data_IF_434638727983
#
_entry.id   IF_434638727983
#
_cell.length_a   1.000
_cell.length_b   1.000
_cell.length_c   1.000
_cell.angle_alpha   90.00
_cell.angle_beta   90.00
_cell.angle_gamma   90.00
#
_symmetry.space_group_name_H-M   'P 1'
#
loop_
_entity.id
_entity.type
_entity.pdbx_description
1 polymer ?
#
# COMPACT_ATOMS: atom_id res chain seq x y z
N UNK A 1 -18.89 -0.44 -14.33
CA UNK A 1 -19.25 -0.80 -12.67
C UNK A 1 -19.48 -0.02 -11.66
N UNK A 2 -20.01 -0.16 -10.32
CA UNK A 2 -20.07 0.99 -9.34
C UNK A 2 -18.94 0.00 -8.48
N UNK A 3 -18.31 1.13 -7.99
CA UNK A 3 -16.95 0.93 -6.79
C UNK A 3 -17.19 1.87 -6.00
N UNK A 4 -16.42 1.65 -4.85
CA UNK A 4 -15.85 2.55 -3.66
C UNK A 4 -14.84 2.80 -3.29
N UNK A 5 -13.86 3.65 -3.05
CA UNK A 5 -12.62 3.93 -2.31
C UNK A 5 -12.47 2.72 -1.57
N UNK A 6 -13.13 2.55 -0.67
CA UNK A 6 -12.79 1.31 0.56
C UNK A 6 -12.61 0.12 -0.60
N UNK A 7 -13.30 0.07 -1.61
CA UNK A 7 -13.12 -1.08 -2.01
C UNK A 7 -12.05 -1.62 -3.03
N UNK A 8 -11.50 -0.83 -3.64
CA UNK A 8 -10.77 -0.58 -4.59
C UNK A 8 -9.03 -0.61 -3.67
N UNK A 9 -9.03 0.15 -2.55
CA UNK A 9 -8.08 0.15 -1.50
C UNK A 9 -7.99 -1.32 -1.13
N UNK A 10 -9.09 -2.21 -1.13
CA UNK A 10 -9.22 -3.64 -0.39
C UNK A 10 -8.42 -4.29 -1.17
N UNK A 11 -8.77 -4.33 -2.78
CA UNK A 11 -8.28 -5.11 -3.96
C UNK A 11 -7.00 -4.11 -3.91
N UNK A 12 -6.63 -3.26 -3.45
CA UNK A 12 -5.11 -2.86 -4.02
C UNK A 12 -3.98 -3.35 -2.69
N UNK A 13 -4.42 -3.75 -1.65
CA UNK A 13 -4.05 -4.00 -0.67
C UNK A 13 -3.54 -6.72 -0.63
N UNK A 14 -5.07 -6.45 -1.03
CA UNK A 14 -4.70 -7.89 -1.45
C UNK A 14 -6.06 -8.27 -2.45
N UNK A 15 -5.66 -8.55 -3.74
CA UNK A 15 -7.02 -9.11 -4.32
C UNK A 15 -7.60 -10.01 -4.08
N UNK A 16 -7.18 -11.24 -3.75
CA UNK A 16 -7.53 -12.31 -2.69
C UNK A 16 -8.80 -11.84 -1.47
N UNK A 17 -8.10 -10.83 -1.04
CA UNK A 17 -8.92 -10.31 0.25
C UNK A 17 -10.36 -10.06 -0.43
N UNK A 18 -9.91 -8.89 -1.27
CA UNK A 18 -11.28 -8.46 -2.12
C UNK A 18 -12.07 -9.63 -2.88
N UNK A 19 -11.13 -10.68 -3.44
CA UNK A 19 -12.47 -11.70 -3.85
C UNK A 19 -13.42 -12.03 -2.52
N UNK A 20 -12.82 -12.57 -1.72
CA UNK A 20 -13.39 -13.24 -0.61
C UNK A 20 -14.54 -12.11 0.14
N UNK A 21 -14.20 -10.70 0.06
CA UNK A 21 -15.31 -10.25 0.85
C UNK A 21 -16.42 -9.37 -0.02
N UNK A 22 -15.82 -9.65 -1.33
CA UNK A 22 -16.57 -8.63 -2.56
C UNK A 22 -17.37 -9.39 -3.66
N UNK A 23 -17.03 -10.50 -4.02
CA UNK A 23 -17.09 -11.52 -4.93
C UNK A 23 -17.91 -12.46 -4.19
N UNK A 24 -17.11 -13.08 -3.77
CA UNK A 24 -17.52 -14.54 -2.39
C UNK A 24 -18.57 -14.08 -1.77
N UNK A 25 -18.45 -12.81 -0.83
CA UNK A 25 -19.39 -12.67 -0.17
C UNK A 25 -19.26 -12.89 1.23
N UNK A 26 -18.24 -14.09 1.40
CA UNK A 26 -17.96 -14.37 2.55
C UNK A 26 -18.06 -13.21 4.57
N UNK A 27 -19.17 -13.47 5.16
CA UNK A 27 -18.77 -12.71 5.89
C UNK A 27 -17.80 -12.52 6.97
N UNK A 28 -16.86 -11.61 7.17
CA UNK A 28 -16.09 -11.34 8.47
C UNK A 28 -16.83 -10.58 9.59
N UNK A 29 -15.74 -10.65 10.51
CA UNK A 29 -16.66 -9.89 11.94
C UNK A 29 -15.65 -8.81 11.77
N UNK A 30 -16.00 -7.21 11.82
CA UNK A 30 -15.47 -6.30 12.50
C UNK A 30 -14.47 -6.22 12.94
N UNK A 31 -13.22 -5.80 12.82
CA UNK A 31 -12.06 -5.63 13.82
C UNK A 31 -12.68 -4.31 14.49
N UNK A 32 -12.07 -4.58 15.90
CA UNK A 32 -12.37 -3.45 17.37
C UNK A 32 -11.91 -2.14 16.23
N UNK A 33 -11.19 -2.23 15.77
CA UNK A 33 -10.37 -0.64 15.22
C UNK A 33 -11.58 -0.57 14.54
N UNK A 34 -12.05 -0.86 13.80
CA UNK A 34 -12.94 -0.63 12.28
C UNK A 34 -14.51 -0.41 13.78
N UNK A 35 -14.93 -0.77 13.98
CA UNK A 35 -16.19 -0.29 15.19
C UNK A 35 -15.75 0.55 16.00
N UNK A 36 -14.39 0.77 16.61
CA UNK A 36 -13.90 1.88 17.33
C UNK A 36 -14.00 3.36 16.34
N UNK A 37 -13.81 3.27 15.31
CA UNK A 37 -13.51 3.91 13.88
C UNK A 37 -15.00 4.95 13.94
N UNK A 38 -15.90 3.50 13.06
CA UNK A 38 -17.13 3.46 13.56
C UNK A 38 -18.15 4.77 14.58
N UNK A 39 -17.75 4.21 15.30
CA UNK A 39 -18.59 4.83 16.89
C UNK A 39 -17.89 6.13 17.52
N UNK A 40 -16.36 6.59 17.03
CA UNK A 40 -16.45 8.10 16.72
C UNK A 40 -16.46 8.46 15.46
N UNK A 41 -16.74 8.10 14.40
CA UNK A 41 -17.42 8.84 13.53
C UNK A 41 -18.50 9.44 14.06
N UNK A 42 -19.96 8.32 14.24
CA UNK A 42 -21.03 8.74 14.68
C UNK A 42 -21.22 9.51 15.84
N UNK A 43 -20.13 9.82 16.55
CA UNK A 43 -20.44 11.09 17.62
C UNK A 43 -19.56 12.14 17.33
N UNK A 44 -18.59 12.16 16.60
CA UNK A 44 -18.06 13.60 15.95
C UNK A 44 -19.34 14.29 14.40
N UNK A 45 -20.18 13.36 13.93
CA UNK A 45 -21.18 13.29 13.23
C UNK A 45 -22.33 14.04 14.13
N UNK A 46 -23.29 13.33 15.15
CA UNK A 46 -23.60 13.85 16.37
C UNK A 46 -23.38 15.64 16.39
N UNK A 47 -21.62 15.55 16.96
CA UNK A 47 -21.59 16.42 17.37
C UNK A 47 -21.78 17.92 16.68
N UNK A 48 -21.77 17.63 15.45
CA UNK A 48 -21.70 18.71 13.94
C UNK A 48 -23.03 18.56 13.32
N UNK A 49 -24.30 17.66 13.56
CA UNK A 49 -25.27 18.11 13.10
C UNK A 49 -26.23 18.96 14.14
N UNK A 50 -26.74 20.20 13.35
CA UNK A 50 -27.31 21.33 13.74
C UNK A 50 -28.80 20.56 14.07
N UNK A 51 -28.99 21.19 15.58
CA UNK A 51 -30.46 20.65 16.07
C UNK A 51 -30.67 21.62 17.55
N UNK A 52 -31.44 22.75 17.12
CA UNK A 52 -31.25 23.67 16.45
C UNK A 52 -29.76 24.48 16.73
N UNK A 53 -29.51 24.05 18.06
CA UNK A 53 -27.63 24.55 18.43
C UNK A 53 -27.33 23.60 18.65
N UNK A 54 -25.55 23.84 18.62
CA UNK A 54 -24.47 22.80 18.75
C UNK A 54 -24.71 22.16 20.10
N UNK A 55 -24.14 20.30 19.88
CA UNK A 55 -24.13 19.51 21.35
C UNK A 55 -23.47 20.04 21.75
N UNK A 56 -23.49 20.24 23.15
CA UNK A 56 -22.48 20.08 24.37
C UNK A 56 -21.59 19.08 24.27
N UNK A 57 -20.65 19.10 24.95
CA UNK A 57 -19.40 17.94 25.08
C UNK A 57 -20.27 16.96 25.90
N UNK A 58 -21.35 17.24 27.03
CA UNK A 58 -21.50 15.77 27.79
C UNK A 58 -22.58 15.11 26.35
N UNK A 59 -23.41 16.14 26.29
CA UNK A 59 -24.75 15.34 24.91
C UNK A 59 -23.60 14.55 24.30
N UNK A 60 -22.38 14.89 23.66
CA UNK A 60 -21.80 14.21 22.73
C UNK A 60 -21.12 13.07 23.45
N UNK A 61 -20.38 12.75 24.53
CA UNK A 61 -20.21 11.93 25.48
C UNK A 61 -20.79 11.01 25.85
N UNK A 62 -22.32 11.34 26.40
CA UNK A 62 -23.37 9.98 26.75
C UNK A 62 -23.70 9.81 25.26
N UNK A 63 -23.99 10.41 24.37
CA UNK A 63 -23.72 9.66 23.12
C UNK A 63 -23.28 8.60 22.31
N UNK A 64 -22.04 8.75 23.02
CA UNK A 64 -20.82 8.38 22.66
C UNK A 64 -20.73 6.59 23.39
N UNK A 65 -21.57 7.12 24.73
CA UNK A 65 -21.09 6.08 25.54
C UNK A 65 -22.62 4.78 25.45
N UNK A 66 -23.38 5.68 25.38
CA UNK A 66 -25.10 4.89 24.55
C UNK A 66 -24.37 3.92 23.30
N UNK A 67 -23.77 4.50 22.18
CA UNK A 67 -23.06 3.57 21.26
C UNK A 67 -21.95 2.69 21.28
N UNK A 68 -21.15 2.81 22.39
CA UNK A 68 -20.63 2.11 23.18
C UNK A 68 -21.27 0.74 23.53
N UNK A 69 -22.23 0.87 24.53
CA UNK A 69 -22.64 0.28 25.13
C UNK A 69 -23.78 -1.16 24.53
N UNK A 70 -24.20 -0.47 23.08
CA UNK A 70 -25.04 -0.78 22.66
C UNK A 70 -24.50 -2.00 21.25
N UNK A 71 -22.97 -1.78 21.54
CA UNK A 71 -21.90 -2.61 20.64
C UNK A 71 -22.23 -3.63 21.24
N UNK A 72 -22.35 -4.57 20.46
CA UNK A 72 -22.72 -6.47 20.53
C UNK A 72 -21.34 -6.25 19.16
N UNK A 73 -20.84 -8.06 19.83
CA UNK A 73 -19.78 -8.37 18.61
C UNK A 73 -18.55 -8.11 18.53
N UNK A 74 -17.65 -7.48 19.51
CA UNK A 74 -16.32 -7.28 19.89
C UNK A 74 -15.53 -8.21 20.25
N UNK A 75 -14.81 -8.96 19.17
CA UNK A 75 -13.37 -9.62 20.14
C UNK A 75 -12.52 -9.16 21.15
N UNK A 76 -12.82 -8.78 22.35
CA UNK A 76 -12.06 -7.98 23.36
C UNK A 76 -11.12 -9.04 23.97
N UNK A 77 -9.61 -8.64 23.85
CA UNK A 77 -8.98 -9.58 24.40
C UNK A 77 -8.79 -9.88 26.01
N UNK A 78 -9.27 -8.11 26.72
CA UNK A 78 -9.69 -8.24 28.05
C UNK A 78 -10.47 -7.44 28.21
N UNK A 79 -11.66 -7.10 29.80
CA UNK A 79 -11.90 -6.17 29.70
C UNK A 79 -10.77 -4.70 29.71
N UNK A 80 -9.64 -4.83 30.24
CA UNK A 80 -8.70 -3.82 30.28
C UNK A 80 -8.59 -3.16 28.85
N UNK A 81 -8.54 -3.44 27.87
CA UNK A 81 -8.11 -3.78 26.43
C UNK A 81 -9.45 -2.87 25.76
N UNK A 82 -10.70 -3.48 26.44
CA UNK A 82 -12.29 -2.48 26.09
C UNK A 82 -12.16 -1.11 26.18
N UNK A 83 -11.99 -1.08 27.92
CA UNK A 83 -11.98 -0.29 29.15
C UNK A 83 -11.20 1.08 27.95
N UNK A 84 -9.64 0.61 27.78
CA UNK A 84 -8.59 1.31 27.31
C UNK A 84 -8.87 2.38 25.88
N UNK A 85 -9.66 0.86 24.95
CA UNK A 85 -10.01 1.89 23.63
C UNK A 85 -11.36 2.73 24.23
N UNK A 86 -12.42 2.52 25.71
CA UNK A 86 -13.21 2.99 25.74
C UNK A 86 -13.09 5.15 26.18
N UNK A 87 -11.74 4.76 27.03
CA UNK A 87 -11.19 5.65 27.67
C UNK A 87 -10.76 6.94 26.46
N UNK A 88 -9.63 6.01 25.44
CA UNK A 88 -9.19 6.79 24.44
C UNK A 88 -10.52 7.40 23.78
N UNK A 89 -11.30 6.90 23.60
CA UNK A 89 -13.14 7.46 22.68
C UNK A 89 -13.42 9.14 23.67
N UNK A 90 -12.99 8.66 24.59
CA UNK A 90 -13.57 9.68 25.62
C UNK A 90 -12.41 10.84 25.27
N UNK A 91 -11.16 11.01 25.51
CA UNK A 91 -10.24 10.97 25.47
C UNK A 91 -10.28 12.27 24.12
N UNK A 92 -10.19 11.56 22.87
CA UNK A 92 -10.22 12.29 21.20
C UNK A 92 -11.46 12.93 21.35
N UNK A 93 -12.61 12.23 22.31
CA UNK A 93 -14.03 13.50 21.73
C UNK A 93 -13.82 14.42 22.81
N UNK A 94 -12.99 14.31 24.23
CA UNK A 94 -13.04 15.98 24.52
C UNK A 94 -11.63 16.92 23.71
N UNK A 95 -10.52 16.37 23.48
CA UNK A 95 -9.24 16.95 22.57
C UNK A 95 -9.90 17.44 21.59
N UNK A 96 -10.78 16.89 20.71
CA UNK A 96 -11.16 17.16 19.38
C UNK A 96 -12.22 18.53 19.75
N UNK A 97 -13.25 18.23 20.43
CA UNK A 97 -14.21 19.37 20.95
C UNK A 97 -13.60 20.58 21.65
N UNK A 98 -12.84 20.57 22.42
CA UNK A 98 -11.66 21.78 23.01
C UNK A 98 -11.42 22.37 21.48
N UNK A 99 -10.83 21.88 20.55
CA UNK A 99 -9.87 22.25 19.06
C UNK A 99 -10.87 22.93 18.06
N UNK A 100 -12.17 22.34 18.20
CA UNK A 100 -12.93 22.38 17.22
C UNK A 100 -14.77 22.45 17.86
N UNK A 101 -14.63 24.13 18.30
CA UNK A 101 -16.01 24.49 18.68
C UNK A 101 -16.76 24.49 17.57
N UNK A 102 -17.89 23.81 17.66
CA UNK A 102 -18.97 23.81 16.48
C UNK A 102 -19.57 24.81 15.65
N UNK A 103 -19.47 26.10 16.75
CA UNK A 103 -19.99 27.35 16.66
C UNK A 103 -19.29 28.39 15.53
N UNK A 104 -17.84 27.69 15.49
CA UNK A 104 -17.00 28.14 14.37
C UNK A 104 -16.86 28.07 12.86
N UNK A 105 -18.05 26.96 12.82
CA UNK A 105 -17.69 26.35 11.47
C UNK A 105 -18.88 26.16 10.30
N UNK A 106 -18.93 26.84 9.10
CA UNK A 106 -20.00 27.09 8.66
C UNK A 106 -20.15 25.49 7.42
N UNK A 107 -20.50 24.05 7.76
CA UNK A 107 -20.78 22.99 8.10
C UNK A 107 -21.77 22.85 6.81
N UNK A 108 -21.19 22.43 5.37
CA UNK A 108 -22.15 22.40 4.57
C UNK A 108 -22.86 21.04 4.71
N UNK A 109 -22.32 20.43 4.84
CA UNK A 109 -22.50 18.77 4.41
C UNK A 109 -21.86 17.54 5.25
N UNK A 110 -22.60 16.70 5.82
CA UNK A 110 -21.83 15.64 6.85
C UNK A 110 -22.38 14.46 6.26
N UNK A 111 -21.47 13.41 6.08
CA UNK A 111 -21.65 12.32 6.00
C UNK A 111 -21.98 11.74 4.42
N UNK A 112 -21.82 12.55 3.64
CA UNK A 112 -22.62 13.04 2.34
C UNK A 112 -22.20 12.09 1.03
N UNK A 113 -23.18 11.26 1.06
CA UNK A 113 -22.70 10.35 -0.01
C UNK A 113 -22.76 10.90 -1.49
N UNK A 114 -22.00 10.87 -2.23
CA UNK A 114 -21.26 11.07 -3.42
C UNK A 114 -21.36 10.21 -4.79
N UNK A 115 -21.63 10.03 -6.03
CA UNK A 115 -21.63 9.37 -7.04
C UNK A 115 -20.74 10.22 -7.90
N UNK A 116 -19.20 9.91 -8.77
CA UNK A 116 -18.83 10.50 -9.77
C UNK A 116 -18.44 9.37 -10.57
N UNK A 117 -18.97 9.79 -12.16
CA UNK A 117 -18.48 9.25 -13.52
C UNK A 117 -17.06 9.13 -13.48
N UNK A 118 -16.30 8.09 -14.32
CA UNK A 118 -15.26 7.71 -14.65
C UNK A 118 -15.39 7.30 -16.08
N UNK A 119 -14.82 7.41 -17.07
CA UNK A 119 -14.62 6.68 -18.51
C UNK A 119 -13.24 6.28 -18.70
N UNK A 120 -13.38 5.17 -19.14
CA UNK A 120 -12.15 4.38 -19.74
C UNK A 120 -11.36 4.91 -20.98
N UNK A 121 -11.89 6.03 -21.37
CA UNK A 121 -11.14 6.92 -22.14
C UNK A 121 -11.65 8.12 -22.52
N UNK A 122 -11.58 8.79 -23.36
CA UNK A 122 -12.05 10.01 -23.83
C UNK A 122 -13.15 10.05 -25.06
N UNK A 123 -13.21 8.42 -25.38
CA UNK A 123 -14.26 8.37 -26.66
C UNK A 123 -15.85 8.30 -25.93
N UNK A 124 -16.74 8.74 -27.10
CA UNK A 124 -17.58 8.94 -26.15
C UNK A 124 -18.45 7.61 -25.77
N UNK A 125 -18.12 6.78 -26.19
CA UNK A 125 -18.89 5.41 -26.11
C UNK A 125 -17.94 4.52 -25.19
N UNK A 126 -16.67 5.02 -24.65
CA UNK A 126 -16.00 4.32 -23.70
C UNK A 126 -16.92 4.68 -22.28
N UNK A 127 -16.55 3.21 -22.43
CA UNK A 127 -16.84 2.56 -21.16
C UNK A 127 -17.20 3.19 -19.51
N UNK A 128 -18.36 3.79 -18.95
CA UNK A 128 -18.48 4.16 -17.96
C UNK A 128 -18.60 3.28 -16.39
N UNK A 129 -18.00 3.73 -15.88
CA UNK A 129 -17.99 3.84 -14.41
C UNK A 129 -18.32 4.27 -13.45
N UNK A 130 -18.51 3.96 -11.79
CA UNK A 130 -19.28 4.57 -11.06
C UNK A 130 -18.28 4.88 -10.04
N UNK A 131 -17.69 5.59 -9.07
CA UNK A 131 -17.18 5.48 -8.10
C UNK A 131 -18.34 6.33 -7.17
N UNK A 132 -17.67 5.76 -6.06
CA UNK A 132 -18.87 5.99 -4.59
C UNK A 132 -18.48 6.36 -3.46
N UNK A 133 -19.16 6.94 -2.69
CA UNK A 133 -18.11 7.58 -1.44
C UNK A 133 -18.82 7.65 -0.34
N UNK A 134 -18.31 8.12 0.55
CA UNK A 134 -19.14 9.16 1.56
C UNK A 134 -18.29 9.96 2.29
N UNK A 135 -18.41 11.36 2.49
CA UNK A 135 -17.20 12.40 2.76
C UNK A 135 -18.12 12.81 4.58
N UNK A 136 -16.71 12.57 5.30
CA UNK A 136 -17.28 12.64 6.64
C UNK A 136 -17.96 13.86 6.71
N UNK A 137 -17.35 15.23 6.19
CA UNK A 137 -17.58 16.23 6.82
C UNK A 137 -17.22 17.31 5.82
N UNK A 138 -18.04 18.39 5.07
CA UNK A 138 -17.48 19.54 4.19
C UNK A 138 -17.82 20.57 4.85
N UNK A 139 -16.78 21.67 4.89
CA UNK A 139 -17.33 23.41 5.57
C UNK A 139 -16.92 24.01 4.19
N UNK A 140 -17.35 25.08 4.57
CA UNK A 140 -17.20 26.31 3.87
C UNK A 140 -16.41 27.10 4.67
N UNK A 141 -15.33 27.00 4.30
CA UNK A 141 -14.13 28.27 4.68
C UNK A 141 -14.28 29.84 4.23
N UNK A 142 -14.94 30.05 2.95
CA UNK A 142 -14.95 31.12 2.56
C UNK A 142 -16.32 31.70 1.45
N UNK A 143 -16.51 32.62 0.77
CA UNK A 143 -17.47 32.32 -0.44
C UNK A 143 -17.54 31.57 -1.45
N UNK A 144 -16.01 31.19 -1.89
CA UNK A 144 -16.03 30.00 -2.80
C UNK A 144 -14.86 28.80 -2.38
N UNK A 145 -14.36 28.72 -1.06
CA UNK A 145 -13.72 28.01 -0.40
C UNK A 145 -14.24 27.32 0.39
N UNK A 146 -13.92 25.60 0.14
CA UNK A 146 -14.21 24.57 0.51
C UNK A 146 -13.63 23.57 1.26
N UNK A 147 -13.07 22.85 2.30
CA UNK A 147 -12.74 21.91 3.20
C UNK A 147 -13.83 20.58 3.19
N UNK A 148 -12.67 19.46 2.38
CA UNK A 148 -13.25 18.40 2.76
C UNK A 148 -12.45 17.82 4.11
N UNK A 149 -12.83 17.01 5.15
CA UNK A 149 -12.45 16.76 5.77
C UNK A 149 -12.78 14.92 6.12
N UNK A 150 -11.60 14.46 5.89
CA UNK A 150 -12.25 13.09 6.31
C UNK A 150 -11.32 12.73 7.78
N UNK A 151 -12.21 12.05 8.64
CA UNK A 151 -11.56 11.68 10.07
C UNK A 151 -10.72 10.00 9.87
N UNK A 152 -9.78 10.31 10.70
CA UNK A 152 -8.77 8.60 10.63
C UNK A 152 -8.79 8.84 12.28
N UNK A 153 -8.79 7.44 12.98
CA UNK A 153 -8.81 6.75 13.73
C UNK A 153 -7.27 6.02 14.23
N UNK A 154 -6.66 6.15 13.21
CA UNK A 154 -5.40 5.55 12.69
C UNK A 154 -4.03 5.75 13.68
N UNK A 155 -3.23 5.54 14.75
CA UNK A 155 -2.02 6.15 15.00
C UNK A 155 -1.14 6.22 14.61
N UNK A 156 -0.90 5.98 12.85
CA UNK A 156 0.50 6.06 11.83
C UNK A 156 -0.13 7.56 11.51
N UNK A 157 0.75 8.44 11.08
CA UNK A 157 0.11 9.64 10.59
C UNK A 157 1.40 9.47 9.00
N UNK A 158 0.94 9.48 8.46
CA UNK A 158 1.38 9.78 6.65
C UNK A 158 2.38 10.77 6.82
N UNK A 159 3.58 11.08 6.16
CA UNK A 159 4.31 12.19 5.59
C UNK A 159 3.29 13.20 4.60
N UNK A 160 3.66 14.21 4.27
CA UNK A 160 2.78 15.16 3.41
C UNK A 160 3.47 14.84 2.21
N UNK A 161 4.02 13.95 1.17
CA UNK A 161 4.00 13.84 0.24
C UNK A 161 2.83 12.83 0.08
N UNK A 162 2.60 11.81 1.50
CA UNK A 162 1.73 11.12 0.67
C UNK A 162 -0.10 11.23 0.48
N UNK A 163 0.03 12.52 1.69
CA UNK A 163 -1.34 12.83 1.38
C UNK A 163 -1.58 13.70 0.04
N UNK A 164 -0.69 14.13 -0.45
CA UNK A 164 -0.67 15.08 -1.36
C UNK A 164 -0.78 14.55 -3.09
N UNK A 165 -0.57 12.97 -2.42
CA UNK A 165 -0.90 11.66 -3.60
C UNK A 165 -1.77 10.69 -3.27
N UNK A 166 -2.99 11.12 -2.17
CA UNK A 166 -3.89 10.29 -1.47
C UNK A 166 -4.99 10.04 -2.91
N UNK A 167 -5.28 8.73 -2.72
CA UNK A 167 -6.27 8.62 -3.40
C UNK A 167 -7.99 8.89 -3.18
N UNK A 168 -7.97 8.84 -1.62
CA UNK A 168 -9.46 8.24 -1.27
C UNK A 168 -9.37 10.36 -1.68
N UNK A 169 -8.36 11.49 -1.56
CA UNK A 169 -8.55 12.85 -1.20
C UNK A 169 -8.88 12.84 -3.27
N UNK A 170 -8.20 12.50 -3.83
CA UNK A 170 -8.26 12.46 -5.20
C UNK A 170 -10.13 11.57 -6.00
N UNK A 171 -10.57 10.94 -5.11
CA UNK A 171 -11.95 10.46 -5.59
C UNK A 171 -12.77 11.81 -4.74
N UNK A 172 -12.45 12.39 -3.61
CA UNK A 172 -13.08 12.67 -3.08
C UNK A 172 -13.36 14.13 -3.99
N UNK A 173 -12.21 14.63 -4.11
CA UNK A 173 -12.32 15.71 -5.23
C UNK A 173 -13.15 16.20 -6.73
N UNK A 174 -13.01 14.65 -6.98
CA UNK A 174 -13.39 14.30 -7.95
C UNK A 174 -15.05 14.36 -8.10
N UNK A 175 -15.42 13.59 -6.93
CA UNK A 175 -16.85 13.72 -5.86
C UNK A 175 -17.15 14.59 -5.69
N UNK A 176 -16.35 16.07 -5.35
CA UNK A 176 -17.39 16.93 -5.15
C UNK A 176 -17.46 17.90 -6.17
N UNK A 177 -16.45 17.94 -7.38
CA UNK A 177 -16.30 18.34 -8.76
C UNK A 177 -17.88 18.17 -9.19
N UNK A 178 -18.47 16.89 -9.40
CA UNK A 178 -19.17 16.81 -9.96
C UNK A 178 -20.75 16.60 -9.61
N UNK A 179 -20.72 16.79 -7.75
CA UNK A 179 -21.97 16.56 -7.31
C UNK A 179 -21.97 18.11 -7.18
N UNK A 180 -21.15 19.09 -7.12
CA UNK A 180 -21.96 20.40 -7.03
C UNK A 180 -20.73 21.44 -7.99
N UNK A 181 -21.30 21.06 -9.43
CA UNK A 181 -20.71 22.04 -10.68
C UNK A 181 -20.67 23.07 -10.39
N UNK A 182 -21.35 23.77 -9.94
CA UNK A 182 -21.58 25.57 -9.73
C UNK A 182 -20.03 26.06 -9.09
N UNK A 183 -19.45 24.73 -7.84
CA UNK A 183 -18.68 24.94 -7.23
C UNK A 183 -16.66 24.08 -7.74
N UNK A 184 -17.33 23.71 -9.12
CA UNK A 184 -16.09 22.72 -9.62
C UNK A 184 -14.42 23.75 -9.81
N UNK A 185 -14.99 24.94 -9.93
CA UNK A 185 -13.25 25.69 -10.76
C UNK A 185 -13.17 26.38 -9.13
N UNK A 186 -13.98 26.18 -8.34
CA UNK A 186 -13.52 27.05 -6.59
C UNK A 186 -12.62 26.23 -5.95
N UNK A 187 -11.30 26.58 -5.40
CA UNK A 187 -10.59 26.03 -4.51
C UNK A 187 -11.04 25.21 -3.35
N UNK A 188 -10.41 23.88 -3.32
CA UNK A 188 -11.00 23.25 -2.58
C UNK A 188 -9.82 22.36 -1.78
N UNK A 189 -9.81 22.82 -0.13
CA UNK A 189 -8.88 21.99 1.15
C UNK A 189 -9.61 20.63 1.04
N UNK A 190 -8.28 19.55 0.84
CA UNK A 190 -8.15 18.35 0.99
C UNK A 190 -7.82 17.78 2.14
N UNK A 191 -8.51 17.08 3.37
CA UNK A 191 -7.84 17.06 4.84
C UNK A 191 -8.33 15.94 5.25
N UNK A 192 -7.25 15.16 5.57
CA UNK A 192 -7.19 13.74 6.48
C UNK A 192 -7.27 14.32 8.21
N UNK A 193 -7.96 14.58 8.88
CA UNK A 193 -7.99 14.60 10.59
C UNK A 193 -7.56 13.35 11.51
N UNK A 194 -6.26 13.34 11.91
CA UNK A 194 -6.01 12.18 12.38
C UNK A 194 -6.19 12.13 14.05
N UNK A 195 -7.41 12.00 14.50
CA UNK A 195 -8.07 12.33 15.39
C UNK A 195 -7.13 12.21 17.00
N UNK A 196 -6.48 10.67 17.37
CA UNK A 196 -5.99 10.51 18.25
C UNK A 196 -4.08 11.36 18.18
N UNK A 197 -3.74 12.07 17.60
CA UNK A 197 -2.82 13.22 17.60
C UNK A 197 -3.35 15.22 17.58
N UNK A 198 -4.82 14.68 17.03
CA UNK A 198 -5.46 16.09 17.38
C UNK A 198 -4.86 17.09 16.20
N UNK A 199 -4.32 16.30 14.98
CA UNK A 199 -3.80 16.58 13.75
C UNK A 199 -4.68 17.19 12.30
N UNK A 200 -4.38 17.74 11.51
CA UNK A 200 -4.72 17.98 10.36
C UNK A 200 -3.95 18.22 9.34
N UNK A 201 -3.28 17.08 8.32
CA UNK A 201 -2.86 17.02 7.22
C UNK A 201 -3.55 17.50 5.95
N UNK A 202 -3.12 18.34 5.16
CA UNK A 202 -4.34 18.80 4.10
C UNK A 202 -3.27 18.98 2.81
N UNK A 203 -3.65 18.98 1.92
CA UNK A 203 -3.52 19.24 -0.20
C UNK A 203 -4.34 19.97 -0.31
N UNK A 204 -4.32 20.43 -1.37
CA UNK A 204 -5.13 21.13 -2.07
C UNK A 204 -5.52 20.38 -3.49
N UNK A 205 -6.82 20.55 -3.56
CA UNK A 205 -7.00 20.04 -5.08
C UNK A 205 -6.64 20.60 -6.20
N UNK A 206 -5.93 19.89 -6.95
CA UNK A 206 -5.54 19.93 -8.44
C UNK A 206 -6.31 18.61 -9.10
N UNK A 207 -5.45 18.90 -10.77
CA UNK A 207 -6.28 18.23 -11.53
C UNK A 207 -5.13 16.97 -12.12
N UNK A 208 -4.00 17.29 -11.16
CA UNK A 208 -2.64 15.52 -11.35
C UNK A 208 -3.19 14.80 -10.23
N UNK A 209 -3.75 15.14 -9.19
CA UNK A 209 -4.33 14.49 -7.93
C UNK A 209 -5.19 13.52 -8.58
N UNK A 210 -6.47 14.35 -9.12
CA UNK A 210 -7.81 13.75 -9.45
C UNK A 210 -7.34 12.87 -10.70
N UNK A 211 -6.53 13.20 -11.64
CA UNK A 211 -6.41 12.26 -12.77
C UNK A 211 -5.59 11.23 -12.29
N UNK A 212 -4.28 11.17 -11.71
CA UNK A 212 -4.07 9.99 -10.81
C UNK A 212 -4.97 9.27 -10.36
N UNK A 213 -5.82 9.72 -9.17
CA UNK A 213 -6.78 8.82 -8.66
C UNK A 213 -7.72 8.06 -9.92
N UNK A 214 -8.24 8.88 -10.79
CA UNK A 214 -9.26 8.36 -12.22
C UNK A 214 -8.33 7.02 -12.41
N UNK A 215 -7.04 7.61 -13.12
CA UNK A 215 -5.90 6.37 -13.58
C UNK A 215 -6.08 4.63 -12.62
N UNK A 216 -5.72 5.25 -11.47
CA UNK A 216 -5.38 3.93 -10.34
C UNK A 216 -6.80 3.90 -10.10
N UNK A 217 -8.04 4.05 -10.27
CA UNK A 217 -9.25 3.53 -10.32
C UNK A 217 -9.92 2.36 -11.50
N UNK A 218 -9.51 3.37 -12.82
CA UNK A 218 -10.08 2.54 -13.84
C UNK A 218 -8.67 1.04 -13.73
N UNK A 219 -7.61 1.76 -13.65
CA UNK A 219 -6.56 0.29 -13.73
C UNK A 219 -7.05 -1.08 -12.22
N UNK A 220 -7.61 -0.57 -11.31
CA UNK A 220 -8.37 -1.86 -10.53
C UNK A 220 -9.77 -2.21 -11.30
N UNK A 221 -10.01 -1.43 -11.63
CA UNK A 221 -11.73 -1.87 -11.99
C UNK A 221 -11.31 -2.84 -13.49
N UNK A 222 -10.34 -2.76 -14.20
CA UNK A 222 -10.76 -3.20 -15.44
C UNK A 222 -9.38 -4.93 -14.76
N UNK A 223 -8.78 -4.76 -13.65
CA UNK A 223 -7.92 -5.91 -13.38
C UNK A 223 -9.25 -6.57 -12.58
N UNK A 224 -10.07 -6.45 -11.54
CA UNK A 224 -11.10 -6.77 -11.68
C UNK A 224 -11.95 -7.59 -12.36
N UNK A 225 -12.61 -6.81 -13.37
CA UNK A 225 -13.26 -6.94 -14.48
C UNK A 225 -12.95 -8.48 -15.42
N UNK A 226 -11.39 -8.65 -15.32
CA UNK A 226 -10.74 -9.45 -16.09
C UNK A 226 -10.51 -10.68 -15.08
N UNK A 227 -11.27 -10.74 -13.45
CA UNK A 227 -11.38 -11.40 -12.88
C UNK A 227 -9.76 -12.26 -12.16
N UNK A 228 -9.00 -11.08 -11.86
CA UNK A 228 -7.44 -11.25 -11.76
C UNK A 228 -7.49 -11.05 -10.18
N UNK A 229 -7.57 -12.14 -9.21
CA UNK A 229 -7.31 -11.85 -7.75
C UNK A 229 -6.36 -13.01 -7.37
N UNK A 230 -5.11 -12.37 -7.49
CA UNK A 230 -3.91 -13.14 -7.04
C UNK A 230 -4.00 -12.74 -5.27
N UNK A 231 -3.25 -13.74 -4.69
CA UNK A 231 -2.71 -13.40 -3.10
C UNK A 231 -1.67 -12.76 -3.30
N UNK A 232 -1.57 -11.75 -2.06
CA UNK A 232 -0.50 -10.82 -1.84
C UNK A 232 -0.24 -10.64 -0.21
N UNK A 233 0.94 -11.50 -0.30
CA UNK A 233 1.29 -11.50 1.08
C UNK A 233 2.38 -10.48 1.78
N UNK A 234 2.06 -9.91 2.51
CA UNK A 234 2.48 -8.62 2.97
C UNK A 234 2.36 -8.58 4.82
N UNK A 235 3.01 -8.10 5.56
CA UNK A 235 2.53 -7.79 7.07
C UNK A 235 0.66 -7.65 7.34
N UNK A 236 0.00 -7.61 6.29
CA UNK A 236 -1.27 -7.60 6.73
C UNK A 236 -1.69 -8.62 6.94
N UNK A 237 -1.47 -9.66 6.39
CA UNK A 237 -1.58 -10.96 6.77
C UNK A 237 -2.14 -11.48 8.22
N UNK A 238 -1.37 -10.62 8.58
CA UNK A 238 -1.09 -11.61 10.55
C UNK A 238 -2.58 -11.20 11.27
N UNK A 239 -3.25 -10.05 10.18
CA UNK A 239 -4.44 -9.08 10.99
C UNK A 239 -5.57 -9.73 9.81
N UNK A 240 -5.29 -10.42 8.86
CA UNK A 240 -6.49 -11.12 8.12
C UNK A 240 -7.31 -11.87 8.22
N UNK A 241 -8.77 -11.64 8.42
CA UNK A 241 -9.69 -12.10 8.89
C UNK A 241 -9.90 -13.66 8.06
N UNK A 242 -9.62 -13.78 6.86
CA UNK A 242 -9.90 -15.10 5.94
C UNK A 242 -8.37 -15.40 5.63
N UNK A 243 -7.10 -15.97 6.27
CA UNK A 243 -6.56 -16.06 6.77
C UNK A 243 -6.10 -18.03 6.57
N UNK A 244 -7.39 -18.32 7.16
CA UNK A 244 -7.82 -19.70 7.19
C UNK A 244 -8.13 -20.04 6.18
N UNK A 245 -8.66 -19.93 5.10
CA UNK A 245 -8.95 -20.14 3.94
C UNK A 245 -7.80 -19.75 2.90
N UNK A 246 -7.60 -18.62 3.06
CA UNK A 246 -6.43 -18.61 1.92
C UNK A 246 -5.69 -19.21 1.71
N UNK A 247 -4.92 -19.50 0.24
CA UNK A 247 -4.54 -20.66 -0.29
C UNK A 247 -3.01 -20.14 -0.16
N UNK A 248 -2.24 -19.50 0.77
CA UNK A 248 -0.72 -19.00 1.11
C UNK A 248 -1.12 -19.36 2.57
N UNK A 249 -2.15 -19.24 3.28
CA UNK A 249 -1.85 -20.22 4.57
C UNK A 249 -2.99 -20.87 5.21
N UNK A 250 -3.51 -21.49 4.38
CA UNK A 250 -4.75 -22.45 4.92
C UNK A 250 -4.37 -23.68 5.26
N UNK A 251 -3.39 -23.82 4.62
CA UNK A 251 -2.38 -25.05 5.08
C UNK A 251 -1.62 -25.14 6.66
N UNK A 252 -1.86 -24.40 7.14
CA UNK A 252 -1.75 -24.17 8.62
C UNK A 252 -2.41 -24.48 9.21
N UNK A 253 -4.12 -24.52 8.79
CA UNK A 253 -5.28 -24.32 9.69
C UNK A 253 -6.04 -25.87 8.96
N UNK A 254 -4.72 -26.69 8.82
CA UNK A 254 -5.78 -28.62 8.21
C UNK A 254 -4.59 -29.11 8.89
N UNK A 255 -5.00 -30.39 9.00
CA UNK A 255 -4.29 -31.58 9.57
C UNK A 255 -3.82 -31.97 8.85
N UNK A 256 -2.24 -32.14 8.94
CA UNK A 256 -1.07 -32.07 7.76
C UNK A 256 -1.34 -33.51 7.55
N UNK A 257 -1.39 -33.95 6.40
CA UNK A 257 -1.25 -35.83 6.09
C UNK A 257 0.35 -35.84 5.80
N UNK A 258 0.43 -37.34 5.75
CA UNK A 258 1.59 -38.00 6.03
C UNK A 258 2.47 -37.31 5.00
N UNK A 259 2.05 -37.29 3.73
CA UNK A 259 2.73 -36.54 2.56
C UNK A 259 3.25 -35.23 3.04
N UNK A 260 2.05 -34.64 3.64
CA UNK A 260 2.24 -33.12 3.96
C UNK A 260 3.28 -32.68 5.20
N UNK A 261 3.63 -33.84 5.98
CA UNK A 261 4.42 -33.85 6.92
C UNK A 261 5.70 -34.16 6.59
N UNK A 262 6.46 -34.50 5.52
CA UNK A 262 7.13 -35.63 4.41
C UNK A 262 7.64 -34.39 3.66
N UNK A 263 7.01 -33.47 3.24
CA UNK A 263 7.20 -32.41 2.57
C UNK A 263 7.94 -31.19 3.43
N UNK A 264 6.93 -31.26 4.38
CA UNK A 264 7.72 -30.00 5.46
C UNK A 264 9.18 -29.78 5.95
N UNK A 265 9.55 -31.70 6.29
CA UNK A 265 11.09 -31.54 6.61
C UNK A 265 11.65 -31.57 5.38
N UNK A 266 11.74 -32.20 4.07
CA UNK A 266 12.44 -31.84 3.23
C UNK A 266 12.63 -29.98 2.73
N UNK A 267 11.40 -28.89 3.44
CA UNK A 267 11.03 -27.88 3.26
C UNK A 267 12.59 -27.22 4.29
N UNK A 268 12.18 -27.92 5.63
CA UNK A 268 13.51 -27.89 6.62
C UNK A 268 14.26 -27.96 6.43
N UNK A 269 14.77 -29.20 6.06
CA UNK A 269 16.13 -29.33 5.57
C UNK A 269 16.88 -28.27 3.88
N UNK A 270 15.87 -27.90 3.68
CA UNK A 270 16.39 -27.27 2.27
C UNK A 270 16.80 -25.67 2.86
N UNK A 271 16.35 -25.08 4.07
CA UNK A 271 16.08 -23.64 4.38
C UNK A 271 17.65 -23.80 5.42
N UNK A 272 17.87 -25.22 6.35
CA UNK A 272 18.62 -25.06 7.11
C UNK A 272 20.24 -25.08 6.36
N UNK A 273 19.91 -26.19 4.90
CA UNK A 273 21.48 -26.09 4.10
C UNK A 273 21.28 -24.73 3.37
N UNK A 274 19.98 -23.60 2.86
CA UNK A 274 20.40 -23.02 2.14
C UNK A 274 20.98 -21.72 3.50
N UNK A 275 20.81 -21.60 4.26
CA UNK A 275 21.51 -20.83 5.29
C UNK A 275 22.94 -21.23 5.76
N UNK A 276 23.18 -22.12 5.88
CA UNK A 276 24.47 -22.57 5.71
C UNK A 276 25.33 -22.19 4.58
N UNK A 277 25.02 -22.67 3.43
CA UNK A 277 25.17 -22.05 1.96
C UNK A 277 25.53 -20.18 2.51
N UNK A 278 24.58 -19.59 2.41
CA UNK A 278 24.39 -18.61 2.82
C UNK A 278 26.00 -17.66 3.79
N UNK A 279 25.91 -18.55 4.92
CA UNK A 279 27.15 -18.32 5.68
C UNK A 279 28.22 -18.72 5.16
N UNK A 280 28.57 -19.37 5.11
CA UNK A 280 29.63 -19.98 4.15
C UNK A 280 30.09 -19.14 3.11
N UNK A 281 29.51 -18.40 2.42
CA UNK A 281 29.56 -17.66 1.21
C UNK A 281 29.90 -16.23 1.58
N UNK A 282 29.70 -15.99 2.84
CA UNK A 282 30.23 -14.52 3.70
C UNK A 282 31.33 -15.07 4.02
N UNK A 283 31.38 -16.15 4.87
CA UNK A 283 33.25 -16.51 5.15
C UNK A 283 34.06 -16.93 4.08
N UNK A 284 33.75 -17.52 2.84
CA UNK A 284 34.64 -17.38 2.19
C UNK A 284 35.00 -16.01 1.58
N UNK A 285 34.29 -14.97 1.71
CA UNK A 285 34.29 -13.50 1.00
C UNK A 285 35.45 -12.85 2.23
N UNK A 286 34.99 -13.00 3.42
CA UNK A 286 36.09 -12.51 4.75
C UNK A 286 37.32 -13.02 4.74
N UNK A 287 37.69 -14.39 4.50
CA UNK A 287 38.60 -15.27 4.23
C UNK A 287 39.44 -14.71 2.67
N UNK A 288 38.78 -14.44 1.94
CA UNK A 288 39.33 -13.92 0.63
C UNK A 288 40.10 -12.11 0.85
N UNK A 289 39.20 -11.79 1.70
CA UNK A 289 39.91 -10.42 1.45
C UNK A 289 40.80 -10.43 3.01
N UNK A 290 41.48 -11.16 4.34
CA UNK A 290 42.31 -11.27 4.45
C UNK A 290 43.61 -11.82 3.90
N UNK A 291 43.16 -13.28 2.98
CA UNK A 291 44.21 -13.31 2.25
C UNK A 291 44.96 -12.23 1.42
N UNK A 292 43.89 -12.16 0.57
CA UNK A 292 44.31 -10.43 -0.42
C UNK A 292 44.99 -9.67 0.24
N UNK A 293 44.80 -9.37 1.36
CA UNK A 293 46.08 -8.10 2.47
C UNK A 293 46.89 -8.95 3.06
N UNK A 294 46.85 -10.53 3.48
CA UNK A 294 48.50 -10.86 3.61
C UNK A 294 49.36 -10.45 2.43
N UNK A 295 48.68 -11.21 0.96
CA UNK A 295 49.41 -11.47 -0.13
C UNK A 295 50.00 -9.73 -0.84
N UNK A 296 49.40 -8.83 -0.46
CA UNK A 296 49.58 -7.35 -0.68
C UNK A 296 50.44 -6.78 0.64
N UNK A 297 50.25 -7.29 1.79
CA UNK A 297 51.36 -6.85 2.60
C UNK A 297 53.10 -7.58 2.22
N UNK A 298 52.62 -9.02 1.89
CA UNK A 298 54.24 -9.79 1.87
C UNK A 298 54.59 -9.81 0.34
N UNK A 299 54.08 -9.35 -0.43
CA UNK A 299 54.25 -9.33 -2.18
C UNK A 299 54.38 -10.40 -2.69
N UNK A 300 53.74 -11.30 -1.96
CA UNK A 300 53.21 -12.48 -3.15
C UNK A 300 52.46 -12.61 -3.73
N UNK A 301 52.24 -14.04 -4.61
CA UNK A 301 51.60 -14.05 -5.65
C UNK A 301 50.42 -15.66 -5.23
N UNK A 302 51.19 -16.28 -4.74
CA UNK A 302 50.57 -17.61 -4.36
C UNK A 302 51.37 -18.23 -2.57
N UNK A 303 50.39 -18.92 -1.76
CA UNK A 303 50.24 -18.89 -0.58
C UNK A 303 49.90 -20.64 -0.82
N UNK A 304 50.80 -21.53 -0.04
CA UNK A 304 50.51 -23.02 -0.11
C UNK A 304 49.63 -23.82 1.75
N UNK A 305 48.82 -24.56 1.54
CA UNK A 305 48.69 -25.13 2.96
C UNK A 305 48.94 -26.64 2.74
N UNK A 306 48.34 -27.06 3.78
CA UNK A 306 48.52 -28.94 3.50
C UNK A 306 47.40 -29.31 2.42
N UNK A 307 46.31 -28.76 2.28
CA UNK A 307 45.15 -29.15 1.28
C UNK A 307 45.31 -28.57 -0.16
N UNK A 308 46.43 -27.48 -0.49
CA UNK A 308 46.72 -27.18 -1.36
C UNK A 308 47.03 -25.72 -1.55
N UNK A 309 47.29 -25.12 -2.59
CA UNK A 309 47.94 -23.68 -2.69
C UNK A 309 46.52 -22.48 -3.57
N UNK A 310 46.68 -21.36 -2.84
CA UNK A 310 45.90 -20.10 -3.49
C UNK A 310 47.05 -19.65 -4.92
N UNK A 311 46.48 -19.17 -5.61
CA UNK A 311 47.03 -18.43 -6.73
C UNK A 311 46.28 -16.98 -7.05
N UNK A 312 47.25 -15.84 -7.04
CA UNK A 312 45.93 -14.58 -6.85
C UNK A 312 46.12 -14.17 -8.33
N UNK A 313 45.11 -14.42 -9.31
CA UNK A 313 45.74 -13.92 -10.85
C UNK A 313 45.32 -12.47 -10.84
N UNK A 314 45.86 -11.47 -11.37
CA UNK A 314 45.52 -9.90 -11.71
C UNK A 314 44.35 -10.49 -12.76
N UNK A 315 43.44 -9.88 -12.73
CA UNK A 315 42.17 -9.27 -13.68
C UNK A 315 42.16 -7.62 -13.58
N UNK A 316 42.50 -7.48 -14.97
CA UNK A 316 42.44 -6.33 -15.56
C UNK A 316 40.51 -6.22 -15.58
N UNK A 317 39.77 -5.17 -15.26
CA UNK A 317 38.94 -4.86 -15.76
C UNK A 317 38.85 -3.33 -16.37
N UNK A 318 38.74 -3.52 -17.83
CA UNK A 318 39.12 -2.55 -18.77
C UNK A 318 37.48 -1.88 -18.46
N UNK A 319 36.90 -0.61 -17.98
CA UNK A 319 36.02 0.17 -18.57
C UNK A 319 36.26 0.79 -19.64
N UNK A 320 35.22 1.18 -20.49
CA UNK A 320 35.38 1.64 -21.83
C UNK A 320 34.09 3.06 -21.44
N UNK A 321 34.55 4.51 -22.13
CA UNK A 321 33.53 5.38 -22.06
C UNK A 321 33.14 5.09 -23.47
N UNK A 322 31.94 4.33 -23.63
CA UNK A 322 30.77 4.36 -24.82
C UNK A 322 30.43 5.29 -25.55
N UNK A 323 30.50 6.43 -25.29
CA UNK A 323 29.88 7.34 -25.88
C UNK A 323 31.40 8.15 -26.49
N UNK A 324 32.44 7.46 -26.24
CA UNK A 324 34.04 8.28 -27.00
C UNK A 324 34.51 6.74 -28.12
N UNK A 325 33.60 5.61 -27.27
CA UNK A 325 33.97 4.45 -28.17
C UNK A 325 32.62 4.50 -29.69
N UNK A 326 31.66 5.25 -29.12
CA UNK A 326 30.85 5.24 -30.30
C UNK A 326 31.19 6.27 -31.49
N UNK A 327 32.08 7.50 -30.91
CA UNK A 327 32.23 8.40 -31.90
C UNK A 327 33.64 7.74 -32.79
N UNK A 328 33.93 6.97 -32.32
CA UNK A 328 35.00 6.13 -32.89
C UNK A 328 34.69 5.29 -34.25
N UNK A 329 33.26 4.40 -33.66
CA UNK A 329 33.13 3.07 -34.12
C UNK A 329 32.05 3.07 -35.42
N UNK A 330 31.42 4.49 -35.38
CA UNK A 330 30.28 4.69 -35.71
C UNK A 330 30.76 5.15 -37.26
N UNK A 331 31.44 5.97 -37.11
CA UNK A 331 32.32 6.84 -39.08
C UNK A 331 32.86 5.48 -39.49
N UNK A 332 33.29 4.04 -39.00
CA UNK A 332 34.17 3.40 -39.70
C UNK A 332 32.82 1.90 -39.74
N UNK A 333 31.30 2.15 -39.63
CA UNK A 333 30.40 0.69 -39.36
C UNK A 333 30.59 0.06 -38.35
N UNK A 334 31.02 0.26 -37.52
CA UNK A 334 31.04 -1.24 -36.45
C UNK A 334 30.88 -0.73 -35.19
N UNK A 335 29.77 0.28 -34.47
CA UNK A 335 29.43 0.80 -33.59
C UNK A 335 27.69 -0.64 -33.25
N UNK A 336 27.30 -0.77 -34.67
CA UNK A 336 26.12 -1.93 -34.37
C UNK A 336 26.15 -3.22 -34.29
N UNK A 337 27.68 -2.96 -34.54
CA UNK A 337 28.60 -4.63 -34.65
C UNK A 337 28.29 -5.46 -32.95
N UNK A 338 28.64 -4.22 -31.87
CA UNK A 338 29.20 -4.34 -30.31
C UNK A 338 27.79 -3.58 -29.56
N UNK A 339 26.42 -3.46 -30.14
CA UNK A 339 25.12 -3.44 -29.85
C UNK A 339 24.91 -5.00 -29.36
N UNK A 340 24.79 -5.12 -28.14
CA UNK A 340 24.36 -6.72 -27.76
C UNK A 340 22.75 -5.91 -26.96
N UNK A 341 21.89 -6.62 -27.76
CA UNK A 341 20.30 -6.42 -26.99
C UNK A 341 20.45 -7.67 -25.89
N UNK A 342 20.11 -6.65 -24.65
CA UNK A 342 19.85 -7.25 -23.07
C UNK A 342 18.78 -6.99 -22.82
N UNK A 343 18.21 -7.97 -22.42
CA UNK A 343 16.84 -7.98 -21.38
C UNK A 343 16.77 -7.35 -19.95
N UNK A 344 18.24 -7.48 -20.00
CA UNK A 344 18.52 -6.44 -18.58
C UNK A 344 18.70 -5.70 -18.59
N UNK A 345 19.42 -4.93 -19.74
CA UNK A 345 19.32 -3.70 -19.95
C UNK A 345 17.90 -3.07 -20.51
N UNK A 346 16.90 -3.45 -21.14
CA UNK A 346 15.30 -3.18 -21.06
C UNK A 346 15.25 -2.52 -20.17
N UNK A 347 14.57 -3.88 -19.03
CA UNK A 347 14.04 -3.56 -17.78
C UNK A 347 14.59 -2.70 -17.11
N UNK A 348 15.91 -2.25 -17.01
CA UNK A 348 16.04 -0.82 -16.57
C UNK A 348 15.83 0.28 -17.03
N UNK A 349 15.70 0.21 -18.46
CA UNK A 349 15.01 1.89 -18.94
C UNK A 349 13.49 1.75 -19.39
N UNK A 350 12.74 0.36 -18.55
CA UNK A 350 11.13 -0.02 -19.07
C UNK A 350 10.39 1.19 -18.64
N UNK A 351 10.71 1.77 -17.34
CA UNK A 351 10.35 2.77 -16.86
C UNK A 351 10.19 4.31 -17.06
N UNK A 352 11.30 4.20 -18.25
CA UNK A 352 11.18 6.11 -18.25
C UNK A 352 10.94 6.01 -19.92
N UNK A 353 10.42 4.82 -20.24
CA UNK A 353 9.63 4.72 -21.87
C UNK A 353 8.32 4.88 -21.80
N UNK A 354 8.01 5.86 -22.79
CA UNK A 354 6.06 6.18 -23.22
C UNK A 354 5.49 4.52 -22.96
N UNK A 355 4.46 4.69 -22.36
CA UNK A 355 3.66 3.87 -22.52
C UNK A 355 3.51 3.11 -23.76
N UNK A 356 2.77 3.96 -24.79
CA UNK A 356 2.57 3.39 -26.05
C UNK A 356 3.75 2.40 -26.82
N UNK A 357 5.08 2.83 -25.91
CA UNK A 357 6.12 1.88 -26.34
C UNK A 357 6.65 0.73 -26.03
N UNK A 358 5.84 0.61 -24.26
CA UNK A 358 6.17 -0.68 -23.57
C UNK A 358 4.87 -1.21 -24.44
N UNK A 359 3.45 -1.32 -24.49
CA UNK A 359 2.71 -1.60 -24.95
C UNK A 359 2.78 -2.28 -26.61
N UNK A 360 3.79 -1.47 -27.34
CA UNK A 360 4.42 -2.56 -28.72
C UNK A 360 5.57 -3.35 -28.16
N UNK A 361 6.58 -2.75 -27.19
CA UNK A 361 7.27 -3.74 -26.55
C UNK A 361 6.95 -5.36 -25.98
N UNK A 362 5.70 -5.27 -25.67
CA UNK A 362 4.87 -5.89 -24.73
C UNK A 362 4.13 -7.47 -25.68
N UNK A 363 4.02 -6.38 -26.59
CA UNK A 363 3.16 -7.65 -27.74
C UNK A 363 4.17 -8.22 -28.93
N UNK A 364 5.72 -7.93 -28.74
CA UNK A 364 6.16 -8.88 -28.89
C UNK A 364 7.38 -9.67 -28.42
N UNK A 365 6.78 -9.44 -27.33
CA UNK A 365 7.21 -10.15 -25.96
C UNK A 365 6.31 -11.64 -26.39
N UNK A 366 7.49 -12.60 -26.48
CA UNK A 366 7.26 -14.50 -26.76
C UNK A 366 7.64 -14.81 -25.33
N UNK A 367 6.65 -15.87 -24.86
CA UNK A 367 7.03 -16.76 -23.81
C UNK A 367 8.00 -17.97 -24.22
N UNK A 368 9.02 -17.76 -23.88
CA UNK A 368 10.21 -18.88 -24.13
C UNK A 368 10.41 -19.77 -23.20
N UNK A 369 10.21 -19.76 -22.00
CA UNK A 369 9.99 -20.65 -21.10
C UNK A 369 9.76 -20.26 -19.79
N UNK A 370 8.41 -20.97 -19.47
CA UNK A 370 8.16 -20.58 -17.58
C UNK A 370 8.84 -21.93 -16.72
N UNK A 371 9.27 -21.06 -15.95
CA UNK A 371 9.96 -22.13 -14.59
C UNK A 371 9.61 -21.60 -13.65
N UNK A 372 9.45 -22.85 -11.82
CA UNK A 372 8.88 -22.71 -11.30
C UNK A 372 10.39 -22.71 -10.33
N UNK A 373 10.11 -21.27 -9.51
CA UNK A 373 11.58 -20.88 -8.72
C UNK A 373 10.98 -21.26 -7.24
N UNK A 374 12.03 -22.05 -6.51
CA UNK A 374 11.84 -21.87 -4.66
C UNK A 374 13.14 -20.62 -4.34
N UNK A 375 11.96 -19.67 -3.84
CA UNK A 375 12.36 -18.57 -3.04
C UNK A 375 12.52 -19.04 -1.25
N UNK A 376 13.31 -19.31 -0.71
CA UNK A 376 13.84 -19.02 0.51
C UNK A 376 13.02 -17.98 1.65
N UNK A 377 12.46 -18.10 2.79
CA UNK A 377 12.34 -16.87 3.41
C UNK A 377 11.96 -17.24 4.60
N UNK A 378 13.27 -16.87 5.70
CA UNK A 378 13.52 -17.01 6.09
C UNK A 378 12.98 -16.67 7.97
N UNK A 379 12.59 -17.31 8.73
CA UNK A 379 11.65 -16.52 9.74
C UNK A 379 12.42 -15.65 10.57
N UNK A 380 12.14 -14.18 10.67
CA UNK A 380 13.03 -13.20 11.89
C UNK A 380 13.22 -14.26 13.41
N UNK A 381 14.18 -13.88 13.80
CA UNK A 381 14.46 -14.83 15.08
C UNK A 381 13.97 -13.35 15.59
N UNK A 382 13.11 -13.47 16.61
CA UNK A 382 12.62 -11.95 17.92
C UNK A 382 13.77 -11.96 18.55
N UNK A 383 15.39 -11.67 18.83
CA UNK A 383 15.73 -11.05 20.00
C UNK A 383 14.59 -10.94 21.18
N UNK A 384 15.05 -12.07 22.21
CA UNK A 384 14.41 -11.79 23.28
C UNK A 384 15.39 -10.83 23.94
N UNK A 385 15.08 -9.56 24.01
CA UNK A 385 15.66 -9.18 25.23
C UNK A 385 14.98 -8.61 26.61
#
# INVERSE_FOLDING_TARGET
MQISYSSIELYLNCPKKYYFSKVEKIKAKKSKEQIFGTLIHSALKFLHQPNPLPHTLSQVLDYFKELWENTKEVDWQSEEEKNAYFEEGIRILKEYYKKNNPKNFLIVDLEKRFFAKIKEGNHPEAKEHTLIGIIDRIDKISNNYFEIIDYKTSRKMPSQNVVDNNLQLGIYALGFEQNWPRFKESPLKLSLYFLKHSEKISTQKNQELIEKAKQKALKTISLIEQKKFPPFVSSLCDFCVYKKICPMWKHLYQDLTPDDKQIVDLVNEYLILKKRQENDLKKIKELKEEINKYCDKKGVERIFSEEGYLQRDRQIRTNYDFLKIKEILEPVGFWNKILDPSLKKLKKIWQKLPKEIQEKIEKEAKIEKEFKSLRPIFKKIKKEE
#
